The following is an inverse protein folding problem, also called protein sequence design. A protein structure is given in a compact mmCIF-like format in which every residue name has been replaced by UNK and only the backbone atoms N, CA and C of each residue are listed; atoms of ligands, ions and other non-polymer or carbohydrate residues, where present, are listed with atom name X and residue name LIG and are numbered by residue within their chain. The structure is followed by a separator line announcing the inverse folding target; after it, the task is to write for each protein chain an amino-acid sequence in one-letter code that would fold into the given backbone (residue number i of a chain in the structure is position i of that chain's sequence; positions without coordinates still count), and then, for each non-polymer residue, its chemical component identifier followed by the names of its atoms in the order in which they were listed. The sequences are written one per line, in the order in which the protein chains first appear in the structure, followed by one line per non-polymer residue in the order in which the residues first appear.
data_IF_727778286893
#
_entry.id   IF_727778286893
#
_cell.length_a   1.000
_cell.length_b   1.000
_cell.length_c   1.000
_cell.angle_alpha   90.00
_cell.angle_beta   90.00
_cell.angle_gamma   90.00
#
_symmetry.space_group_name_H-M   'P 1'
#
loop_
_entity.id
_entity.type
_entity.pdbx_description
1 polymer ?
#
# COMPACT_ATOMS: atom_id res chain seq x y z
N UNK A 1 -4.13 15.48 -14.35
CA UNK A 1 -5.36 15.93 -14.39
C UNK A 1 -6.07 15.19 -16.21
N UNK A 2 -7.21 14.52 -15.63
CA UNK A 2 -7.28 13.94 -16.97
C UNK A 2 -8.87 14.80 -17.46
N UNK A 3 -8.53 14.86 -18.28
CA UNK A 3 -10.11 15.86 -19.19
C UNK A 3 -10.80 14.77 -20.16
N UNK A 4 -11.45 14.17 -20.27
CA UNK A 4 -12.72 13.25 -21.17
C UNK A 4 -13.82 14.41 -21.44
N UNK A 5 -14.23 14.36 -22.84
CA UNK A 5 -15.72 14.82 -23.09
C UNK A 5 -16.17 13.58 -23.74
N UNK A 6 -17.92 13.82 -22.84
CA UNK A 6 -18.95 13.04 -23.04
C UNK A 6 -19.29 13.01 -24.50
N UNK A 7 -19.38 12.44 -25.58
CA UNK A 7 -20.23 12.66 -26.42
C UNK A 7 -21.65 12.36 -26.10
N UNK A 8 -22.52 12.98 -27.41
CA UNK A 8 -23.76 12.78 -27.09
C UNK A 8 -24.54 11.45 -26.80
N UNK A 9 -23.61 10.15 -27.50
CA UNK A 9 -24.02 9.09 -27.53
C UNK A 9 -23.31 8.30 -25.78
N UNK A 10 -23.04 9.23 -24.75
CA UNK A 10 -22.30 8.74 -23.79
C UNK A 10 -20.91 7.65 -23.84
N UNK A 11 -20.31 7.90 -24.95
CA UNK A 11 -18.55 7.64 -25.01
C UNK A 11 -18.10 8.72 -24.62
N UNK A 12 -16.89 8.41 -23.50
CA UNK A 12 -15.45 9.25 -23.07
C UNK A 12 -14.79 9.42 -23.89
N UNK A 13 -14.13 10.48 -24.02
CA UNK A 13 -13.25 10.38 -24.86
C UNK A 13 -11.59 11.72 -24.47
N UNK A 14 -10.59 10.87 -23.84
CA UNK A 14 -10.10 11.55 -23.55
C UNK A 14 -8.81 12.70 -23.69
N UNK A 15 -8.71 13.88 -23.77
CA UNK A 15 -8.06 14.74 -24.12
C UNK A 15 -7.03 14.82 -23.72
N UNK A 16 -5.87 15.44 -24.68
CA UNK A 16 -4.25 15.57 -24.65
C UNK A 16 -4.24 16.98 -24.13
N UNK A 17 -3.76 17.64 -23.12
CA UNK A 17 -2.81 18.51 -22.32
C UNK A 17 -2.20 19.18 -23.43
N UNK A 18 -2.54 20.40 -23.93
CA UNK A 18 -1.39 21.47 -24.89
C UNK A 18 -1.87 20.91 -26.14
N UNK A 19 -2.63 19.64 -26.56
CA UNK A 19 -3.05 19.83 -28.12
C UNK A 19 -4.60 19.97 -28.24
N UNK A 20 -5.22 19.45 -27.31
CA UNK A 20 -6.94 19.28 -26.83
C UNK A 20 -7.27 20.74 -26.16
N UNK A 21 -6.66 21.05 -24.81
CA UNK A 21 -6.78 22.14 -23.94
C UNK A 21 -5.69 22.46 -23.51
N UNK A 22 -5.93 23.61 -23.01
CA UNK A 22 -4.63 24.26 -22.04
C UNK A 22 -5.66 24.27 -21.04
N UNK A 23 -4.84 24.78 -20.20
CA UNK A 23 -4.69 25.04 -18.64
C UNK A 23 -4.55 26.76 -17.95
N UNK A 24 -4.91 27.37 -18.00
CA UNK A 24 -4.63 28.78 -17.34
C UNK A 24 -5.18 28.74 -15.90
N UNK A 25 -4.06 29.33 -15.20
CA UNK A 25 -4.25 29.12 -13.09
C UNK A 25 -4.22 30.79 -13.20
N UNK A 26 -5.37 31.25 -12.64
CA UNK A 26 -4.93 32.71 -11.60
C UNK A 26 -5.96 32.79 -10.70
N UNK A 27 -5.24 33.42 -9.66
CA UNK A 27 -6.17 33.74 -8.16
C UNK A 27 -6.51 32.43 -7.88
N UNK A 28 -5.66 31.12 -8.02
CA UNK A 28 -6.24 30.11 -7.13
C UNK A 28 -7.42 29.48 -8.02
N UNK A 29 -7.72 29.58 -9.27
CA UNK A 29 -8.93 29.33 -10.35
C UNK A 29 -8.08 29.00 -11.29
N UNK A 30 -8.33 27.65 -11.69
CA UNK A 30 -7.55 26.87 -12.81
C UNK A 30 -8.39 26.80 -13.95
N UNK A 31 -8.75 27.45 -15.08
CA UNK A 31 -9.53 27.88 -16.31
C UNK A 31 -8.78 26.75 -17.76
N UNK A 32 -9.82 25.89 -17.44
CA UNK A 32 -9.32 25.26 -18.88
C UNK A 32 -10.20 25.49 -20.03
N UNK A 33 -9.11 25.81 -21.36
CA UNK A 33 -9.65 26.31 -22.46
C UNK A 33 -9.55 24.80 -23.01
N UNK A 34 -10.77 24.74 -24.45
CA UNK A 34 -10.90 23.79 -24.94
C UNK A 34 -9.81 24.83 -26.54
N UNK A 35 -9.14 24.13 -27.57
CA UNK A 35 -8.83 24.23 -28.12
C UNK A 35 -10.02 23.78 -29.47
N UNK A 36 -9.91 24.93 -30.59
CA UNK A 36 -11.07 25.18 -31.31
C UNK A 36 -11.03 24.12 -32.21
N UNK A 37 -11.79 22.85 -32.51
CA UNK A 37 -12.19 22.31 -33.99
C UNK A 37 -11.46 20.54 -33.50
N UNK A 38 -11.72 20.56 -32.28
CA UNK A 38 -11.73 19.42 -31.17
C UNK A 38 -12.69 18.30 -32.15
N UNK A 39 -12.31 17.29 -32.76
CA UNK A 39 -13.55 16.56 -33.06
C UNK A 39 -13.17 15.10 -32.27
N UNK A 40 -14.68 14.92 -31.97
CA UNK A 40 -14.91 13.53 -31.39
C UNK A 40 -15.41 12.38 -32.04
N UNK A 41 -14.93 11.49 -32.76
CA UNK A 41 -15.39 10.97 -34.20
C UNK A 41 -15.91 12.12 -35.17
N UNK A 42 -17.12 11.85 -35.41
CA UNK A 42 -17.73 12.99 -36.58
C UNK A 42 -18.61 13.87 -35.88
N UNK A 43 -18.53 14.03 -34.54
CA UNK A 43 -19.40 15.32 -33.52
C UNK A 43 -17.89 16.45 -33.13
N UNK A 44 -18.64 17.64 -33.52
CA UNK A 44 -17.65 18.86 -33.08
C UNK A 44 -17.91 18.98 -31.68
N UNK A 45 -17.27 19.38 -30.67
CA UNK A 45 -17.32 20.25 -28.95
C UNK A 45 -18.62 20.36 -28.91
N UNK A 46 -18.84 21.20 -29.65
CA UNK A 46 -20.41 22.08 -29.85
C UNK A 46 -21.84 20.60 -29.52
N UNK A 47 -21.00 19.65 -29.95
CA UNK A 47 -22.57 18.61 -29.83
C UNK A 47 -21.93 17.72 -28.46
N UNK A 48 -21.08 17.83 -27.54
CA UNK A 48 -20.87 17.27 -26.20
C UNK A 48 -21.73 17.87 -25.20
N UNK A 49 -22.36 16.27 -24.96
CA UNK A 49 -23.54 16.20 -23.51
C UNK A 49 -22.43 16.68 -22.50
N UNK A 50 -20.68 16.86 -22.37
CA UNK A 50 -20.05 17.10 -20.51
C UNK A 50 -18.72 17.23 -20.96
N UNK A 51 -18.27 17.91 -20.19
CA UNK A 51 -16.71 17.78 -20.00
C UNK A 51 -16.77 17.09 -18.56
N UNK A 52 -15.84 15.84 -18.60
CA UNK A 52 -15.51 15.41 -16.94
C UNK A 52 -13.78 15.53 -16.85
N UNK A 53 -13.70 16.73 -15.66
CA UNK A 53 -12.64 16.87 -15.36
C UNK A 53 -12.36 16.15 -14.03
N UNK A 54 -11.14 14.94 -14.43
CA UNK A 54 -10.91 14.24 -13.13
C UNK A 54 -9.32 14.96 -13.05
N UNK A 55 -9.45 15.56 -11.62
CA UNK A 55 -7.89 16.76 -11.55
C UNK A 55 -7.50 16.17 -10.33
N UNK A 56 -6.22 16.47 -9.96
CA UNK A 56 -5.65 16.40 -8.59
C UNK A 56 -5.88 17.60 -7.96
N UNK A 57 -6.53 17.30 -6.76
CA UNK A 57 -6.88 18.84 -6.26
C UNK A 57 -5.95 18.52 -5.31
N UNK A 58 -4.75 19.88 -5.51
CA UNK A 58 -3.36 20.10 -4.79
C UNK A 58 -4.53 21.45 -3.98
N UNK A 59 -4.27 20.21 -3.00
CA UNK A 59 -5.39 20.64 -1.52
C UNK A 59 -3.64 21.87 -0.72
N UNK A 60 -3.46 22.38 -1.13
CA UNK A 60 -2.50 23.04 -1.52
C UNK A 60 -2.10 23.76 -0.04
N UNK A 61 -3.21 24.17 0.58
CA UNK A 61 -3.33 25.62 2.10
C UNK A 61 -3.47 24.50 3.16
N UNK A 62 -2.97 23.14 3.05
CA UNK A 62 -2.94 22.41 4.78
C UNK A 62 -2.99 20.83 4.69
N UNK A 63 -2.32 20.62 5.27
CA UNK A 63 -1.93 18.58 5.42
C UNK A 63 -3.47 18.73 5.99
N UNK A 64 -4.41 18.06 5.14
CA UNK A 64 -6.11 17.44 5.33
C UNK A 64 -5.86 16.14 6.53
N UNK A 65 -6.38 16.18 7.79
CA UNK A 65 -6.24 15.02 8.02
C UNK A 65 -8.00 14.70 7.59
N UNK A 66 -8.38 13.81 7.13
CA UNK A 66 -9.82 12.99 7.05
C UNK A 66 -9.96 11.74 7.32
N UNK A 67 -11.37 11.38 8.41
CA UNK A 67 -11.08 10.10 8.91
C UNK A 67 -12.22 9.59 7.83
N UNK A 68 -12.03 8.43 6.96
CA UNK A 68 -12.67 7.39 6.21
C UNK A 68 -13.44 6.21 6.63
N UNK A 69 -14.27 6.11 6.37
CA UNK A 69 -15.25 4.87 6.90
C UNK A 69 -16.00 4.22 5.49
N UNK A 70 -15.35 5.03 4.65
CA UNK A 70 -16.13 4.08 3.48
C UNK A 70 -15.88 4.43 1.91
N UNK A 71 -15.58 3.44 1.13
CA UNK A 71 -15.37 3.43 -0.38
C UNK A 71 -16.19 4.99 -0.66
N UNK A 72 -16.99 5.19 -0.04
CA UNK A 72 -18.01 6.57 -0.50
C UNK A 72 -17.30 7.91 -0.37
N UNK A 73 -16.56 7.43 1.16
CA UNK A 73 -15.82 8.95 1.44
C UNK A 73 -14.73 9.37 0.96
N UNK A 74 -13.70 7.85 0.49
CA UNK A 74 -12.82 8.26 -0.40
C UNK A 74 -12.68 8.99 -2.04
N UNK A 75 -14.30 8.43 -2.41
CA UNK A 75 -14.57 9.31 -3.74
C UNK A 75 -15.29 10.65 -3.18
N UNK A 76 -15.66 10.36 -2.55
CA UNK A 76 -16.17 12.16 -2.02
C UNK A 76 -15.03 13.41 -1.98
N UNK A 77 -14.21 12.76 -1.18
CA UNK A 77 -13.41 13.70 -0.74
C UNK A 77 -11.76 13.66 -1.17
N UNK A 78 -11.51 11.98 -1.80
CA UNK A 78 -10.06 12.52 -2.73
C UNK A 78 -10.35 12.13 -4.01
N UNK A 79 -11.43 11.91 -4.82
CA UNK A 79 -11.55 11.81 -6.42
C UNK A 79 -11.66 10.23 -6.25
N UNK A 80 -12.14 10.01 -7.34
CA UNK A 80 -11.47 8.37 -8.13
C UNK A 80 -10.27 7.58 -7.22
N UNK A 81 -10.62 6.31 -7.19
CA UNK A 81 -9.10 5.90 -6.71
C UNK A 81 -8.78 5.05 -7.88
N UNK A 82 -8.03 5.58 -8.57
CA UNK A 82 -7.39 5.41 -9.74
C UNK A 82 -5.47 5.31 -9.37
N UNK A 83 -4.85 4.22 -9.78
CA UNK A 83 -2.91 4.61 -9.68
C UNK A 83 -2.61 6.18 -10.09
N UNK A 84 -3.39 6.70 -10.61
CA UNK A 84 -2.69 8.06 -10.43
C UNK A 84 -3.17 8.94 -9.97
N UNK A 85 -4.06 8.48 -8.69
CA UNK A 85 -4.17 9.45 -7.49
C UNK A 85 -3.95 8.83 -5.89
N UNK A 86 -2.41 8.88 -6.11
CA UNK A 86 -2.06 7.96 -4.94
C UNK A 86 -2.56 7.84 -3.68
N UNK A 87 -3.40 8.95 -2.73
CA UNK A 87 -3.80 8.74 -1.85
C UNK A 87 -5.37 8.24 -1.55
N UNK A 88 -6.09 8.02 -2.87
CA UNK A 88 -7.46 7.41 -3.22
C UNK A 88 -7.65 6.15 -3.05
N UNK A 89 -6.26 5.92 -4.31
CA UNK A 89 -6.18 4.28 -4.62
C UNK A 89 -4.91 3.65 -2.99
N UNK A 90 -4.25 4.18 -2.23
CA UNK A 90 -4.07 3.92 -1.29
C UNK A 90 -5.19 3.42 -0.34
N UNK A 91 -5.74 4.57 -0.21
CA UNK A 91 -6.91 4.61 1.14
C UNK A 91 -7.86 3.26 0.37
N UNK A 92 -8.40 3.12 -0.66
CA UNK A 92 -9.33 2.41 -1.50
C UNK A 92 -8.57 0.83 -1.11
N UNK A 93 -7.32 0.19 -1.52
CA UNK A 93 -6.40 -0.55 -1.18
C UNK A 93 -6.25 -0.85 0.21
N UNK A 94 -6.08 -0.12 1.12
CA UNK A 94 -6.63 -0.59 2.47
C UNK A 94 -7.50 -0.89 2.84
N UNK A 95 -8.47 -0.36 2.59
CA UNK A 95 -10.06 -0.74 3.14
C UNK A 95 -10.46 -1.76 2.22
N UNK A 96 -9.74 -2.24 1.13
CA UNK A 96 -10.46 -3.67 0.49
C UNK A 96 -9.81 -4.82 0.78
N UNK A 97 -8.20 -4.59 1.69
CA UNK A 97 -7.55 -5.41 2.20
C UNK A 97 -7.76 -5.79 3.46
N UNK A 98 -8.64 -5.31 4.24
CA UNK A 98 -8.68 -5.23 5.55
C UNK A 98 -9.69 -6.63 5.62
N UNK A 99 -10.67 -6.76 4.99
CA UNK A 99 -11.90 -7.07 4.79
C UNK A 99 -13.11 -7.28 5.91
N UNK A 100 -12.57 -5.66 6.67
CA UNK A 100 -13.62 -5.32 7.49
C UNK A 100 -13.40 -4.24 7.61
N UNK A 101 -14.57 -3.17 8.19
CA UNK A 101 -14.80 -1.85 8.45
C UNK A 101 -13.45 -1.15 9.36
N UNK A 102 -12.57 -0.65 8.89
CA UNK A 102 -11.59 0.12 9.52
C UNK A 102 -11.49 1.75 9.23
N UNK A 103 -11.11 2.18 9.93
CA UNK A 103 -10.95 3.75 9.68
C UNK A 103 -9.75 4.21 9.35
N UNK A 104 -9.78 4.94 8.25
CA UNK A 104 -8.28 5.21 7.57
C UNK A 104 -8.33 7.00 7.44
N UNK A 105 -7.22 6.77 7.74
CA UNK A 105 -6.74 8.39 8.07
C UNK A 105 -6.17 9.11 6.85
N UNK A 106 -6.43 9.65 5.92
CA UNK A 106 -5.46 10.15 4.51
C UNK A 106 -5.03 11.66 5.04
N UNK A 107 -3.66 12.07 4.53
CA UNK A 107 -2.82 13.40 4.77
C UNK A 107 -2.45 12.97 3.26
N UNK A 108 -2.89 14.53 3.09
CA UNK A 108 -2.23 15.10 1.63
C UNK A 108 -0.96 16.07 1.59
N UNK A 109 -0.87 16.16 0.30
CA UNK A 109 0.34 17.48 0.49
C UNK A 109 2.02 17.04 0.54
N UNK A 110 1.89 15.43 0.95
CA UNK A 110 3.56 14.76 1.51
C UNK A 110 3.86 15.37 0.13
N UNK A 111 5.04 16.65 -0.31
CA UNK A 111 5.88 16.27 -1.59
C UNK A 111 7.73 16.82 -1.05
N UNK A 112 7.61 17.06 0.27
CA UNK A 112 8.98 16.89 0.70
C UNK A 112 8.81 16.46 1.79
N UNK A 113 10.38 15.89 2.32
CA UNK A 113 10.77 15.47 3.51
C UNK A 113 10.33 16.48 4.65
N UNK A 114 10.12 17.31 4.69
CA UNK A 114 9.48 18.39 5.37
C UNK A 114 8.03 18.18 5.59
N UNK A 115 7.85 18.34 4.97
CA UNK A 115 6.16 18.12 4.80
C UNK A 115 5.76 16.59 5.57
N UNK A 116 6.83 15.68 5.56
CA UNK A 116 6.48 13.99 5.89
C UNK A 116 6.70 14.40 7.33
N UNK A 117 7.90 14.84 7.87
CA UNK A 117 7.93 14.97 9.20
C UNK A 117 7.25 15.69 10.24
N UNK A 118 6.57 16.86 9.46
CA UNK A 118 5.53 17.52 10.06
C UNK A 118 4.06 17.00 9.72
N UNK A 119 3.95 15.80 8.53
CA UNK A 119 2.64 15.03 9.14
C UNK A 119 2.81 14.20 10.33
N UNK A 120 3.91 13.74 10.56
CA UNK A 120 3.96 12.80 11.55
C UNK A 120 4.21 13.31 12.88
N UNK A 121 4.84 14.79 13.02
CA UNK A 121 4.36 15.45 14.32
C UNK A 121 2.83 15.67 14.70
N UNK A 122 1.74 16.10 13.67
CA UNK A 122 0.65 16.10 13.48
C UNK A 122 0.15 14.87 13.96
N UNK A 123 0.36 13.66 13.70
CA UNK A 123 -0.28 12.18 13.63
C UNK A 123 0.50 12.17 15.56
N UNK A 124 1.13 12.74 16.11
CA UNK A 124 1.27 12.29 17.51
C UNK A 124 -0.01 12.88 18.31
N UNK A 125 -0.64 13.41 18.00
CA UNK A 125 -1.78 13.52 19.03
C UNK A 125 -3.25 12.84 18.62
N UNK A 126 -3.06 11.76 17.66
CA UNK A 126 -4.13 10.77 16.82
C UNK A 126 -3.79 9.61 17.69
N UNK A 127 -4.45 8.72 17.49
CA UNK A 127 -4.80 7.20 17.63
C UNK A 127 -4.76 6.24 16.17
N UNK A 128 -3.61 6.05 15.71
CA UNK A 128 -3.14 5.33 14.39
C UNK A 128 -2.11 4.22 14.65
N UNK A 129 -2.46 3.15 14.48
CA UNK A 129 -1.81 1.76 14.48
C UNK A 129 -0.95 1.29 13.34
N UNK A 130 -1.24 1.26 12.33
CA UNK A 130 -0.39 1.00 10.97
C UNK A 130 -0.44 2.11 10.25
N UNK A 131 0.93 2.61 9.57
CA UNK A 131 1.31 3.59 8.84
C UNK A 131 1.31 2.81 7.63
N UNK A 132 0.92 3.94 6.25
CA UNK A 132 1.54 3.23 5.13
C UNK A 132 2.12 4.85 4.57
N UNK A 133 3.33 4.78 4.23
CA UNK A 133 4.06 5.79 3.58
C UNK A 133 3.71 5.89 1.83
N UNK A 134 3.05 6.41 1.58
CA UNK A 134 2.72 6.31 0.03
C UNK A 134 3.28 7.80 -0.81
N UNK A 135 4.21 7.91 -1.04
CA UNK A 135 5.35 9.09 -1.64
C UNK A 135 5.92 9.00 -2.63
N UNK A 136 6.11 9.43 -3.42
CA UNK A 136 7.06 9.94 -4.75
C UNK A 136 8.44 10.22 -4.49
N UNK A 137 8.62 10.78 -3.42
CA UNK A 137 9.42 11.42 -2.97
C UNK A 137 10.71 10.29 -2.61
N UNK A 138 12.23 10.62 -3.09
CA UNK A 138 13.45 9.43 -3.05
C UNK A 138 13.76 9.67 -1.38
N UNK A 139 13.32 8.12 -0.58
CA UNK A 139 12.76 8.12 0.63
C UNK A 139 14.06 7.75 1.58
N UNK A 140 15.22 8.37 1.65
CA UNK A 140 16.75 8.43 2.47
C UNK A 140 15.96 9.15 4.07
N UNK A 141 15.70 10.53 3.55
CA UNK A 141 15.05 11.05 4.95
C UNK A 141 13.59 10.81 5.52
N UNK A 142 12.79 10.15 4.54
CA UNK A 142 11.61 9.87 4.74
C UNK A 142 11.19 8.95 5.97
N UNK A 143 11.94 7.92 5.26
CA UNK A 143 12.31 6.68 6.28
C UNK A 143 13.19 6.82 7.66
N UNK A 144 13.89 7.51 7.53
CA UNK A 144 14.66 7.86 9.05
C UNK A 144 13.64 8.73 9.70
N UNK A 145 12.81 9.36 9.13
CA UNK A 145 11.81 10.22 9.83
C UNK A 145 10.68 9.22 10.62
N UNK A 146 10.22 8.66 10.05
CA UNK A 146 8.87 7.16 9.63
C UNK A 146 9.70 6.83 11.11
N UNK A 147 10.75 6.00 11.03
CA UNK A 147 11.67 4.86 11.76
C UNK A 147 11.66 5.58 13.22
N UNK A 148 12.16 7.07 13.48
CA UNK A 148 12.01 8.01 14.49
C UNK A 148 10.88 7.93 15.34
N UNK A 149 9.54 8.43 14.68
CA UNK A 149 8.54 8.40 15.01
C UNK A 149 8.00 7.35 15.41
N UNK A 150 7.42 6.29 14.82
CA UNK A 150 7.19 4.83 15.22
C UNK A 150 8.34 4.94 16.81
N UNK A 151 9.31 4.67 16.69
CA UNK A 151 10.04 4.27 18.21
C UNK A 151 9.65 5.40 19.36
N UNK A 152 9.42 6.51 18.66
CA UNK A 152 9.16 7.43 19.48
C UNK A 152 7.94 7.77 20.55
N UNK A 153 6.90 7.24 19.53
CA UNK A 153 5.07 7.53 19.83
C UNK A 153 4.89 5.32 20.80
N UNK A 154 5.80 4.96 20.18
CA UNK A 154 5.33 2.94 20.75
C UNK A 154 6.52 3.40 22.81
N UNK A 155 6.99 4.73 22.97
CA UNK A 155 7.65 4.55 24.02
C UNK A 155 6.95 4.31 25.14
N UNK A 156 7.45 3.64 26.21
CA UNK A 156 6.57 3.91 27.42
C UNK A 156 6.09 5.10 28.14
N UNK A 157 6.37 6.23 27.59
CA UNK A 157 6.08 7.78 27.71
C UNK A 157 4.66 8.05 26.96
N UNK A 158 5.17 7.51 25.50
CA UNK A 158 3.71 8.24 24.24
C UNK A 158 3.02 7.15 24.67
N UNK A 159 3.14 5.51 25.11
CA UNK A 159 2.17 4.36 24.62
C UNK A 159 1.30 4.64 23.90
N UNK A 160 1.50 5.26 22.73
CA UNK A 160 0.82 5.44 21.66
C UNK A 160 1.51 4.20 20.29
N UNK A 161 1.56 2.69 20.33
CA UNK A 161 2.06 2.33 20.10
C UNK A 161 1.91 2.11 18.26
N UNK A 162 2.80 1.93 17.06
CA UNK A 162 2.74 2.81 15.91
C UNK A 162 3.75 1.34 15.63
N UNK A 163 2.98 0.40 14.25
CA UNK A 163 4.31 0.44 13.14
C UNK A 163 4.07 1.22 11.45
N UNK A 164 5.05 0.80 10.75
CA UNK A 164 5.05 1.46 9.45
C UNK A 164 5.58 0.39 8.21
N UNK A 165 4.86 0.51 7.50
CA UNK A 165 5.55 0.03 6.59
C UNK A 165 5.61 1.10 5.11
N UNK A 166 6.97 0.76 4.56
CA UNK A 166 8.01 2.12 3.71
C UNK A 166 8.31 0.94 2.52
N UNK A 167 8.07 1.89 1.18
CA UNK A 167 8.73 1.49 -0.04
C UNK A 167 9.50 2.02 -0.08
N UNK A 168 10.87 1.37 -0.82
CA UNK A 168 12.01 1.71 -1.72
C UNK A 168 11.11 2.50 -2.63
N UNK A 169 11.26 3.88 -3.65
CA UNK A 169 10.75 4.49 -4.56
C UNK A 169 12.27 4.38 -5.65
N UNK A 170 11.96 3.64 -6.78
CA UNK A 170 12.47 4.16 -8.03
C UNK A 170 12.09 4.87 -8.81
N UNK A 171 12.27 5.95 -9.21
CA UNK A 171 11.62 6.89 -9.99
C UNK A 171 10.73 5.98 -10.98
N UNK A 172 9.31 6.55 -11.09
CA UNK A 172 8.54 6.32 -12.07
C UNK A 172 8.82 6.98 -13.47
N UNK A 173 9.76 6.78 -13.95
CA UNK A 173 10.28 7.26 -15.69
C UNK A 173 10.22 6.09 -16.03
N UNK A 174 9.85 5.23 -16.38
CA UNK A 174 9.36 4.30 -17.51
C UNK A 174 10.56 3.64 -18.25
N UNK A 175 11.93 4.05 -17.85
CA UNK A 175 13.15 3.79 -18.48
C UNK A 175 14.04 2.68 -17.65
N UNK A 176 13.59 2.76 -16.02
CA UNK A 176 14.88 1.91 -15.11
C UNK A 176 14.06 0.87 -14.95
N UNK A 177 13.31 0.18 -15.96
CA UNK A 177 13.24 -1.35 -15.83
C UNK A 177 13.71 -2.39 -16.15
N UNK A 178 14.79 -2.22 -16.57
CA UNK A 178 15.54 -3.05 -17.38
C UNK A 178 17.06 -3.10 -16.67
N UNK A 179 16.92 -3.77 -15.26
CA UNK A 179 18.09 -4.08 -14.76
C UNK A 179 18.70 -5.55 -14.84
N UNK A 180 19.71 -5.08 -15.34
CA UNK A 180 20.81 -6.36 -15.52
C UNK A 180 20.61 -7.56 -14.25
N UNK A 181 21.36 -8.32 -14.41
CA UNK A 181 21.92 -9.66 -13.10
C UNK A 181 22.47 -9.12 -11.96
N UNK A 182 23.49 -8.00 -12.67
CA UNK A 182 24.63 -7.51 -11.51
C UNK A 182 23.68 -6.31 -10.81
N UNK A 183 23.41 -5.71 -11.90
CA UNK A 183 21.87 -4.31 -11.24
C UNK A 183 21.14 -4.81 -9.89
N UNK A 184 20.88 -6.12 -10.41
CA UNK A 184 19.54 -6.81 -9.08
C UNK A 184 20.57 -6.80 -7.88
N UNK A 185 21.61 -7.76 -8.43
CA UNK A 185 22.67 -8.17 -6.68
C UNK A 185 22.82 -6.40 -6.08
N UNK A 186 23.08 -5.73 -6.73
CA UNK A 186 23.93 -4.61 -5.97
C UNK A 186 22.23 -3.61 -5.27
N UNK A 187 21.24 -3.82 -6.37
CA UNK A 187 19.87 -3.30 -5.53
C UNK A 187 19.51 -4.20 -4.10
N UNK A 188 19.61 -5.29 -4.29
CA UNK A 188 19.58 -6.72 -3.23
C UNK A 188 20.28 -6.01 -1.82
N UNK A 189 21.71 -6.32 -2.28
CA UNK A 189 22.57 -5.77 -1.25
C UNK A 189 22.70 -4.18 -0.80
N UNK A 190 21.86 -3.36 -1.64
CA UNK A 190 21.69 -1.88 -0.78
C UNK A 190 20.27 -2.37 -0.40
N UNK A 191 19.61 -2.84 0.01
CA UNK A 191 18.06 -2.84 0.62
C UNK A 191 18.51 -3.35 1.18
N UNK A 192 19.43 -4.62 1.46
CA UNK A 192 19.68 -5.24 2.97
C UNK A 192 20.39 -4.24 4.06
N UNK A 193 21.35 -3.60 3.31
CA UNK A 193 22.27 -2.90 4.06
C UNK A 193 20.89 -1.69 4.87
N UNK A 194 20.15 -0.85 3.70
CA UNK A 194 19.52 -0.03 4.64
C UNK A 194 18.80 -0.06 5.17
N UNK A 195 17.88 -1.68 5.12
CA UNK A 195 17.31 -1.54 6.35
C UNK A 195 17.79 -2.84 7.63
N UNK A 196 19.29 -3.32 7.76
CA UNK A 196 20.22 -3.33 8.99
C UNK A 196 20.41 -2.38 9.28
N UNK A 197 20.75 -0.96 8.75
CA UNK A 197 21.02 0.28 9.51
C UNK A 197 20.08 0.69 10.54
N UNK A 198 18.20 0.56 10.28
CA UNK A 198 17.49 0.99 10.64
C UNK A 198 17.02 -0.21 12.02
N UNK A 199 17.21 -1.43 11.75
CA UNK A 199 17.61 -1.90 12.64
C UNK A 199 15.90 -2.10 13.59
N UNK A 200 15.46 -1.59 13.63
CA UNK A 200 13.63 -1.74 13.77
C UNK A 200 12.73 -2.14 13.82
N UNK A 201 12.39 -3.09 15.09
CA UNK A 201 10.76 -4.19 14.55
C UNK A 201 9.54 -3.84 14.23
N UNK A 202 9.05 -2.16 14.55
CA UNK A 202 7.84 -1.35 14.06
C UNK A 202 8.46 -0.72 13.00
N UNK A 203 9.35 -1.20 11.37
CA UNK A 203 9.49 -0.47 10.76
C UNK A 203 9.39 -1.63 9.67
N UNK A 204 8.40 -1.57 8.65
CA UNK A 204 8.85 -2.51 7.53
C UNK A 204 9.35 -2.68 6.18
N UNK A 205 10.38 -2.82 5.66
CA UNK A 205 10.79 -2.58 3.84
C UNK A 205 10.11 -3.33 3.15
N UNK A 206 8.98 -2.48 2.61
CA UNK A 206 8.49 -3.61 1.50
C UNK A 206 9.09 -3.81 -0.05
N UNK A 207 9.19 -4.78 -0.47
CA UNK A 207 9.54 -5.21 -1.82
C UNK A 207 8.47 -5.67 -2.22
N UNK A 208 8.34 -5.70 -3.50
CA UNK A 208 9.23 -5.43 -4.90
C UNK A 208 8.94 -3.58 -4.52
N UNK A 209 9.89 -2.99 -5.32
CA UNK A 209 9.33 -1.33 -5.58
C UNK A 209 8.28 -0.96 -7.06
N UNK A 210 7.88 -1.66 -7.53
CA UNK A 210 7.14 -1.66 -8.38
C UNK A 210 5.97 -3.25 -8.60
N UNK A 211 4.81 -2.80 -8.58
CA UNK A 211 3.93 -3.74 -9.23
C UNK A 211 3.16 -3.69 -10.02
N UNK A 212 2.25 -4.54 -10.92
CA UNK A 212 1.01 -4.40 -11.94
C UNK A 212 -0.02 -4.66 -11.10
N UNK A 213 -1.03 -3.56 -11.46
CA UNK A 213 -2.32 -3.81 -10.98
C UNK A 213 -3.32 -3.54 -12.80
N UNK A 214 -4.20 -4.58 -12.60
CA UNK A 214 -5.14 -4.57 -14.11
C UNK A 214 -6.04 -3.86 -13.65
N UNK A 215 -6.17 -2.62 -15.10
CA UNK A 215 -6.79 -1.58 -15.57
C UNK A 215 -7.37 -2.04 -16.71
N UNK A 216 -8.77 -1.55 -17.05
CA UNK A 216 -8.95 -0.97 -18.66
C UNK A 216 -8.91 0.39 -19.00
N UNK A 217 -7.93 0.58 -19.58
CA UNK A 217 -7.62 1.77 -20.80
C UNK A 217 -8.24 2.33 -22.01
N UNK A 218 -8.07 3.35 -22.47
CA UNK A 218 -8.43 3.35 -24.16
C UNK A 218 -7.01 3.45 -24.30
N UNK A 219 -7.34 3.00 -25.98
CA UNK A 219 -5.78 2.64 -26.65
C UNK A 219 -4.94 4.00 -26.51
N UNK A 220 -5.47 5.13 -26.79
CA UNK A 220 -5.22 6.48 -27.05
C UNK A 220 -4.49 7.12 -25.31
N UNK A 221 -4.91 6.16 -24.29
CA UNK A 221 -4.04 6.38 -22.92
C UNK A 221 -3.14 5.68 -23.06
N UNK A 222 -2.77 4.65 -23.43
CA UNK A 222 -1.95 3.32 -23.43
C UNK A 222 -0.42 4.25 -24.36
N UNK A 223 -0.60 4.68 -25.21
CA UNK A 223 0.23 5.26 -26.37
C UNK A 223 0.30 6.00 -26.79
N UNK A 224 -0.03 7.33 -27.15
CA UNK A 224 -0.86 8.59 -28.12
C UNK A 224 -0.30 8.05 -29.27
N UNK A 225 1.16 7.28 -29.61
CA UNK A 225 1.70 7.05 -30.90
C UNK A 225 0.53 5.17 -31.83
N UNK A 226 0.05 4.95 -30.83
CA UNK A 226 -0.41 3.92 -31.42
C UNK A 226 -1.75 4.11 -32.16
N UNK A 227 -2.24 5.41 -31.67
CA UNK A 227 -3.63 6.33 -32.64
C UNK A 227 -3.31 7.40 -33.79
N UNK A 228 -3.69 7.20 -34.69
CA UNK A 228 -3.76 9.07 -35.54
C UNK A 228 -4.76 9.79 -35.20
N UNK A 229 -4.66 10.70 -36.15
CA UNK A 229 -5.95 11.93 -35.25
C UNK A 229 -7.38 11.19 -35.13
N UNK A 230 -7.23 9.93 -35.97
CA UNK A 230 -8.89 9.65 -35.78
C UNK A 230 -8.80 8.39 -35.30
N UNK A 231 -8.10 8.56 -33.98
CA UNK A 231 -7.82 6.95 -32.83
C UNK A 231 -8.14 6.21 -33.07
N UNK A 232 -7.64 5.95 -34.96
CA UNK A 232 -7.28 4.68 -35.52
C UNK A 232 -5.99 4.23 -34.94
N UNK A 233 -5.78 2.73 -34.81
CA UNK A 233 -4.56 2.06 -34.49
C UNK A 233 -3.39 1.73 -35.39
N UNK A 234 -2.86 3.04 -35.13
CA UNK A 234 -1.22 2.85 -36.16
C UNK A 234 -0.43 1.36 -36.45
N UNK A 235 -0.02 1.42 -37.45
CA UNK A 235 0.58 -0.13 -37.37
C UNK A 235 1.90 -0.76 -37.11
N UNK A 236 2.57 0.16 -36.13
CA UNK A 236 3.18 -0.23 -35.17
C UNK A 236 3.23 -0.21 -33.34
N UNK A 237 2.29 -1.13 -33.30
CA UNK A 237 2.52 -1.00 -31.66
C UNK A 237 3.19 -1.42 -31.00
N UNK A 238 4.28 -1.64 -30.80
CA UNK A 238 5.96 -1.66 -29.73
C UNK A 238 4.72 -2.76 -28.62
N UNK A 239 4.75 -3.61 -28.53
CA UNK A 239 4.42 -4.51 -27.19
C UNK A 239 5.55 -5.37 -26.33
N UNK A 240 5.98 -4.82 -25.75
CA UNK A 240 6.90 -5.49 -25.42
C UNK A 240 8.51 -4.82 -24.59
N UNK A 241 8.95 -3.94 -24.46
CA UNK A 241 9.30 -2.78 -24.14
C UNK A 241 9.35 -2.93 -22.54
N UNK A 242 9.02 -3.86 -21.84
CA UNK A 242 8.94 -3.54 -20.10
C UNK A 242 8.18 -3.48 -19.34
N UNK A 243 6.95 -2.31 -19.87
CA UNK A 243 6.20 -1.50 -18.58
C UNK A 243 4.85 -1.69 -18.28
N UNK A 244 4.20 -1.94 -19.90
CA UNK A 244 2.67 -2.08 -19.99
C UNK A 244 2.42 -3.10 -20.81
N UNK A 245 1.49 -4.03 -20.41
CA UNK A 245 1.27 -5.39 -20.74
C UNK A 245 -0.17 -5.09 -20.88
N UNK A 246 -0.23 -5.16 -22.64
CA UNK A 246 -1.69 -5.57 -23.51
C UNK A 246 -2.25 -6.73 -23.05
N UNK A 247 -3.86 -6.84 -22.98
CA UNK A 247 -4.27 -7.88 -22.62
C UNK A 247 -5.95 -7.93 -23.09
N UNK A 248 -6.27 -9.42 -23.82
CA UNK A 248 -8.10 -9.55 -23.58
C UNK A 248 -8.77 -9.19 -22.84
N UNK A 249 -9.27 -8.28 -22.56
CA UNK A 249 -10.42 -7.92 -21.27
C UNK A 249 -11.64 -9.28 -21.37
N UNK A 250 -12.10 -10.32 -22.46
CA UNK A 250 -13.05 -10.62 -22.22
C UNK A 250 -12.22 -12.12 -23.47
N UNK A 251 -12.99 -13.59 -23.46
CA UNK A 251 -13.02 -14.68 -23.78
C UNK A 251 -13.58 -14.10 -25.02
N UNK A 252 -13.26 -14.23 -26.57
CA UNK A 252 -12.90 -13.75 -27.91
C UNK A 252 -12.74 -14.77 -28.92
N UNK A 253 -13.65 -14.66 -29.94
CA UNK A 253 -13.61 -15.57 -31.11
C UNK A 253 -13.16 -14.86 -32.55
N UNK A 254 -11.71 -14.14 -32.95
CA UNK A 254 -11.42 -13.43 -33.88
C UNK A 254 -10.95 -14.52 -35.10
N UNK A 255 -11.67 -14.38 -35.94
CA UNK A 255 -10.95 -14.65 -37.60
C UNK A 255 -11.11 -16.87 -36.92
N UNK A 256 -11.43 -17.13 -36.28
CA UNK A 256 -11.70 -18.53 -35.92
C UNK A 256 -10.78 -18.83 -35.28
N UNK A 257 -10.19 -18.14 -34.69
CA UNK A 257 -8.72 -18.35 -33.17
C UNK A 257 -9.39 -17.85 -32.19
N UNK A 258 -9.54 -18.45 -30.73
CA UNK A 258 -10.05 -18.60 -29.64
C UNK A 258 -8.88 -17.60 -28.88
N UNK A 259 -9.08 -16.55 -28.28
CA UNK A 259 -8.67 -15.94 -27.43
C UNK A 259 -9.46 -15.93 -25.86
N UNK A 260 -8.45 -16.03 -24.91
CA UNK A 260 -8.93 -15.87 -23.55
C UNK A 260 -8.80 -14.28 -22.71
N UNK A 261 -9.70 -14.28 -21.74
CA UNK A 261 -9.50 -13.23 -21.18
C UNK A 261 -8.34 -12.94 -20.31
N UNK A 262 -7.34 -12.21 -20.01
CA UNK A 262 -6.28 -12.01 -19.72
C UNK A 262 -4.81 -12.67 -20.28
N UNK A 263 -5.42 -13.39 -21.76
CA UNK A 263 -4.07 -13.65 -22.79
C UNK A 263 -3.84 -12.08 -22.98
N UNK A 264 -2.20 -12.47 -22.89
CA UNK A 264 -1.33 -11.61 -23.69
C UNK A 264 -1.94 -11.19 -24.77
N UNK A 265 -1.41 -9.78 -25.54
CA UNK A 265 -1.56 -9.23 -26.71
C UNK A 265 -0.03 -9.29 -27.20
N UNK A 266 0.41 -10.02 -28.32
CA UNK A 266 1.01 -9.69 -29.12
C UNK A 266 1.49 -9.22 -30.10
N UNK A 267 2.56 -8.07 -30.48
CA UNK A 267 2.67 -7.99 -31.60
C UNK A 267 2.01 -8.07 -33.27
N UNK A 268 2.58 -9.61 -33.36
CA UNK A 268 1.87 -10.76 -34.15
C UNK A 268 0.34 -11.06 -33.82
N UNK A 269 -0.39 -10.80 -32.55
CA UNK A 269 -1.95 -10.89 -32.52
C UNK A 269 -2.30 -10.06 -32.45
N UNK A 270 -1.82 -8.82 -32.23
CA UNK A 270 -2.41 -7.51 -32.49
C UNK A 270 -2.80 -7.14 -33.73
N UNK A 271 -2.02 -7.56 -35.17
CA UNK A 271 -2.32 -7.35 -36.12
C UNK A 271 -3.31 -8.02 -36.39
N UNK A 272 -3.60 -9.46 -36.31
CA UNK A 272 -4.55 -9.95 -36.32
C UNK A 272 -5.78 -9.62 -35.86
N UNK A 273 -6.24 -8.79 -35.12
CA UNK A 273 -7.40 -8.15 -34.04
C UNK A 273 -7.38 -6.71 -34.27
N UNK A 274 -6.46 -6.11 -35.06
CA UNK A 274 -6.63 -4.96 -35.07
C UNK A 274 -8.01 -4.39 -35.37
N UNK A 275 -8.89 -4.50 -36.06
CA UNK A 275 -10.03 -4.78 -36.81
C UNK A 275 -11.15 -4.73 -35.80
N UNK A 276 -11.11 -5.54 -34.78
CA UNK A 276 -11.47 -6.44 -34.11
C UNK A 276 -11.62 -5.12 -32.98
N UNK A 277 -10.70 -4.90 -32.48
CA UNK A 277 -10.34 -3.50 -31.32
C UNK A 277 -10.90 -2.66 -32.24
N UNK A 278 -10.19 -1.95 -32.96
CA UNK A 278 -10.97 -0.66 -33.78
C UNK A 278 -12.86 -0.45 -33.73
N UNK A 279 -13.47 -1.97 -34.00
CA UNK A 279 -14.76 -1.87 -33.98
C UNK A 279 -15.33 -2.13 -32.96
N UNK A 280 -14.78 -2.30 -31.19
CA UNK A 280 -15.05 -2.14 -30.33
C UNK A 280 -15.04 -0.68 -29.29
N UNK A 281 -14.80 -0.46 -28.34
CA UNK A 281 -15.08 0.58 -27.77
C UNK A 281 -13.69 1.11 -27.60
N UNK A 282 -12.80 0.55 -27.97
CA UNK A 282 -11.32 1.42 -28.40
C UNK A 282 -10.92 0.89 -26.84
N UNK A 283 -11.61 0.32 -25.67
CA UNK A 283 -10.45 -0.25 -24.61
C UNK A 283 -10.07 -1.51 -24.83
N UNK A 284 -8.97 -1.49 -23.73
CA UNK A 284 -7.68 -2.50 -23.20
C UNK A 284 -7.75 -2.41 -21.95
N UNK A 285 -7.50 -4.21 -21.68
CA UNK A 285 -6.96 -4.25 -20.18
C UNK A 285 -5.70 -4.53 -20.25
N UNK A 286 -4.77 -3.73 -19.69
CA UNK A 286 -3.76 -3.58 -19.17
C UNK A 286 -3.33 -4.33 -17.72
N UNK A 287 -1.75 -4.76 -18.20
CA UNK A 287 -1.25 -4.71 -16.65
C UNK A 287 -0.52 -3.43 -16.85
N UNK A 288 -0.71 -2.72 -15.99
CA UNK A 288 -0.28 -0.95 -15.50
C UNK A 288 0.95 -1.55 -14.13
N UNK A 289 2.11 -0.90 -14.48
CA UNK A 289 3.16 -0.55 -13.57
C UNK A 289 2.86 0.49 -12.44
N UNK A 290 2.82 0.48 -11.12
CA UNK A 290 2.41 1.12 -10.01
C UNK A 290 3.53 1.22 -9.10
N UNK A 291 3.70 2.06 -8.55
CA UNK A 291 4.96 2.08 -7.47
C UNK A 291 4.69 0.65 -6.05
N UNK A 292 5.58 0.26 -5.83
CA UNK A 292 5.27 -0.72 -4.86
C UNK A 292 4.48 -0.27 -3.02
N UNK A 293 4.48 1.28 -3.22
CA UNK A 293 4.18 1.91 -2.01
C UNK A 293 3.12 1.44 -1.61
N UNK A 294 2.02 1.67 -3.09
CA UNK A 294 0.87 0.94 -2.57
C UNK A 294 0.90 -0.28 -2.02
N UNK A 295 0.92 -1.45 -2.39
CA UNK A 295 1.73 -2.51 -0.99
C UNK A 295 1.84 -2.31 -0.09
N UNK A 296 2.16 -0.81 0.67
CA UNK A 296 2.36 -0.86 1.97
C UNK A 296 0.97 -0.22 2.71
N UNK A 297 0.18 -0.01 1.75
CA UNK A 297 -1.21 0.45 2.05
C UNK A 297 -1.93 -0.95 2.05
N UNK A 298 -1.88 -1.32 1.28
CA UNK A 298 -2.45 -2.81 1.29
C UNK A 298 -2.80 -3.74 2.48
N UNK A 299 -0.98 -3.94 2.86
CA UNK A 299 -0.43 -4.73 4.17
C UNK A 299 -1.22 -3.89 5.36
N UNK A 300 -0.75 -2.35 5.50
CA UNK A 300 -1.60 -1.72 6.62
C UNK A 300 -3.11 -2.08 6.86
N UNK A 301 -4.07 -2.20 5.63
CA UNK A 301 -5.00 -2.33 5.94
C UNK A 301 -5.31 -3.77 6.42
N UNK A 302 -4.48 -5.05 5.45
CA UNK A 302 -4.99 -6.26 6.12
C UNK A 302 -4.17 -6.56 7.99
N UNK A 303 -3.07 -6.02 8.31
CA UNK A 303 -3.09 -5.44 9.21
C UNK A 303 -3.94 -4.93 10.64
N UNK A 304 -4.89 -3.96 9.92
CA UNK A 304 -6.12 -3.54 10.79
C UNK A 304 -7.31 -4.32 10.40
N UNK A 305 -7.32 -5.01 9.94
CA UNK A 305 -8.81 -5.81 9.61
C UNK A 305 -8.15 -7.28 9.80
N UNK A 306 -7.50 -7.90 10.19
CA UNK A 306 -6.64 -9.18 10.85
C UNK A 306 -6.84 -9.29 12.03
N UNK A 307 -6.93 -10.40 12.60
CA UNK A 307 -6.26 -10.34 14.25
C UNK A 307 -4.84 -10.52 14.79
N UNK A 308 -4.50 -9.84 15.99
CA UNK A 308 -3.12 -9.26 16.35
C UNK A 308 -2.10 -10.25 15.93
N UNK A 309 -2.86 -11.76 16.49
CA UNK A 309 -1.64 -12.73 16.66
C UNK A 309 -1.58 -13.56 15.04
N UNK A 310 -2.70 -13.17 13.90
CA UNK A 310 -2.40 -13.78 12.96
C UNK A 310 -1.00 -13.36 12.21
N UNK A 311 -0.38 -14.25 11.46
CA UNK A 311 0.31 -14.66 10.39
C UNK A 311 -0.22 -13.61 9.34
N UNK A 312 0.67 -12.83 8.67
CA UNK A 312 0.57 -12.44 7.29
C UNK A 312 0.90 -13.57 6.54
N UNK A 313 1.94 -14.14 6.42
CA UNK A 313 3.04 -14.76 5.91
C UNK A 313 2.10 -15.80 4.72
N UNK A 314 1.74 -15.55 3.34
CA UNK A 314 0.77 -16.67 2.55
C UNK A 314 -0.18 -15.96 2.34
N UNK A 315 -0.34 -14.82 3.62
CA UNK A 315 -2.26 -14.01 3.06
C UNK A 315 -2.30 -13.37 1.26
N UNK A 316 -2.90 -13.52 0.56
CA UNK A 316 -3.34 -12.72 -0.50
C UNK A 316 -3.98 -11.51 -0.16
N UNK A 317 -3.18 -10.56 -1.11
CA UNK A 317 -2.58 -8.99 -0.90
C UNK A 317 -3.84 -9.01 -2.43
N UNK A 318 -4.96 -8.04 -2.18
CA UNK A 318 -5.97 -8.04 -3.10
C UNK A 318 -5.76 -7.00 -4.06
N UNK A 319 -5.97 -6.25 -5.46
CA UNK A 319 -5.62 -5.22 -6.30
C UNK A 319 -4.39 -4.97 -6.82
N UNK A 320 -3.54 -6.42 -7.06
CA UNK A 320 -2.63 -6.17 -7.95
C UNK A 320 -2.45 -7.23 -8.44
N UNK A 321 -2.20 -7.53 -9.71
CA UNK A 321 -2.30 -8.58 -10.74
C UNK A 321 -0.94 -9.09 -10.86
N UNK A 322 0.47 -8.77 -10.32
CA UNK A 322 1.34 -9.41 -10.88
C UNK A 322 2.58 -8.58 -10.20
N UNK A 323 3.87 -8.95 -9.49
CA UNK A 323 4.77 -8.34 -9.39
C UNK A 323 5.92 -8.18 -10.63
N UNK A 324 6.32 -6.99 -10.60
CA UNK A 324 7.65 -6.89 -11.63
C UNK A 324 8.74 -7.84 -11.92
N UNK A 325 8.48 -8.38 -13.47
CA UNK A 325 8.83 -9.33 -14.20
C UNK A 325 9.04 -10.46 -13.72
N UNK A 326 7.72 -11.45 -13.42
CA UNK A 326 8.05 -12.24 -13.11
C UNK A 326 9.09 -13.18 -12.05
N UNK A 327 8.87 -13.85 -11.34
CA UNK A 327 9.45 -14.71 -10.71
C UNK A 327 11.09 -14.64 -10.55
N UNK A 328 11.16 -14.48 -12.30
CA UNK A 328 12.95 -14.73 -12.75
C UNK A 328 13.47 -13.46 -12.57
N UNK A 329 12.81 -12.34 -12.03
CA UNK A 329 13.27 -10.71 -12.31
C UNK A 329 14.16 -10.80 -10.81
N UNK A 330 13.84 -10.90 -9.64
CA UNK A 330 14.85 -11.04 -8.49
C UNK A 330 15.13 -12.63 -8.46
N UNK A 331 16.41 -12.91 -8.61
CA UNK A 331 16.48 -14.82 -8.19
C UNK A 331 16.12 -14.66 -6.56
N UNK A 332 15.90 -16.71 -6.22
CA UNK A 332 16.24 -16.60 -4.96
C UNK A 332 17.23 -16.32 -4.16
N UNK A 333 18.15 -16.00 -4.39
CA UNK A 333 19.69 -15.64 -3.84
C UNK A 333 19.65 -14.29 -3.93
N UNK A 334 18.70 -12.98 -4.60
CA UNK A 334 18.51 -11.74 -4.48
C UNK A 334 17.59 -11.68 -3.36
N UNK A 335 16.28 -12.60 -3.17
CA UNK A 335 15.15 -12.23 -2.20
C UNK A 335 15.88 -12.79 -0.94
N UNK A 336 16.95 -13.44 -0.90
CA UNK A 336 17.50 -14.17 0.19
C UNK A 336 18.37 -13.15 0.89
N UNK A 337 18.78 -12.39 0.19
CA UNK A 337 19.59 -11.46 0.58
C UNK A 337 19.36 -10.21 1.36
N UNK A 338 17.91 -9.60 0.39
CA UNK A 338 16.90 -8.95 1.06
C UNK A 338 16.27 -9.17 2.68
N UNK A 339 15.84 -10.43 2.44
CA UNK A 339 15.10 -10.94 3.09
C UNK A 339 15.92 -11.13 4.87
N UNK A 340 17.54 -11.71 4.63
CA UNK A 340 18.51 -11.12 5.69
C UNK A 340 18.63 -10.02 6.08
N UNK A 341 18.04 -8.98 5.58
CA UNK A 341 18.38 -7.40 6.45
C UNK A 341 16.50 -7.23 6.69
N UNK A 342 15.79 -8.07 6.64
CA UNK A 342 14.79 -7.93 7.11
C UNK A 342 13.71 -7.05 5.84
N UNK A 343 13.76 -7.43 4.95
CA UNK A 343 12.69 -7.02 3.85
C UNK A 343 11.68 -7.90 3.85
N UNK A 344 10.43 -6.97 3.98
CA UNK A 344 9.03 -7.46 3.61
C UNK A 344 8.59 -7.71 2.16
N UNK A 345 8.88 -9.10 1.87
CA UNK A 345 8.72 -9.28 0.38
C UNK A 345 7.45 -9.95 -0.31
N UNK A 346 6.77 -9.47 -0.81
CA UNK A 346 5.51 -9.90 -1.68
C UNK A 346 6.26 -10.51 -2.72
N UNK A 347 5.61 -11.53 -3.01
CA UNK A 347 5.84 -12.33 -4.50
C UNK A 347 4.61 -12.78 -4.86
N UNK A 348 4.54 -13.79 -6.03
CA UNK A 348 3.45 -14.01 -6.54
C UNK A 348 3.58 -15.66 -6.60
N UNK A 349 2.79 -16.23 -6.17
CA UNK A 349 2.17 -17.44 -5.95
C UNK A 349 1.78 -17.75 -7.12
N UNK A 350 0.70 -17.59 -7.51
CA UNK A 350 0.06 -18.12 -8.63
C UNK A 350 -0.15 -16.43 -9.36
N UNK A 351 -0.96 -16.80 -10.75
CA UNK A 351 -1.08 -15.57 -11.47
C UNK A 351 -2.27 -14.90 -10.77
N UNK A 352 -2.10 -13.72 -10.70
CA UNK A 352 -2.89 -12.50 -9.80
C UNK A 352 -3.25 -13.08 -8.24
N UNK A 353 -2.10 -13.79 -8.27
CA UNK A 353 -2.03 -14.02 -6.68
C UNK A 353 -0.46 -13.52 -5.57
N UNK A 354 -0.50 -11.62 -4.93
CA UNK A 354 0.35 -11.71 -4.75
C UNK A 354 0.17 -12.16 -3.22
N UNK A 355 1.39 -12.41 -2.25
CA UNK A 355 1.49 -13.16 -1.12
C UNK A 355 2.89 -12.75 -0.43
N UNK A 356 2.26 -12.27 1.05
CA UNK A 356 3.82 -11.84 2.02
C UNK A 356 4.54 -13.45 1.99
N UNK A 357 5.88 -13.15 1.61
CA UNK A 357 6.80 -14.33 1.65
C UNK A 357 7.28 -14.60 2.77
N UNK A 358 7.52 -13.66 3.89
CA UNK A 358 7.65 -13.89 5.12
C UNK A 358 8.06 -12.34 5.85
N UNK A 359 6.91 -11.88 7.03
CA UNK A 359 6.36 -10.98 7.60
C UNK A 359 7.42 -10.33 7.74
N UNK A 360 8.62 -10.01 7.72
CA UNK A 360 10.34 -9.77 8.17
C UNK A 360 9.73 -7.74 8.55
N UNK A 361 10.10 -7.30 9.60
CA UNK A 361 10.49 -6.12 10.35
C UNK A 361 12.25 -5.83 9.55
N UNK A 362 12.48 -4.88 9.47
CA UNK A 362 14.08 -4.42 10.23
C UNK A 362 14.96 -4.80 11.20
N UNK A 363 14.73 -5.24 12.38
CA UNK A 363 15.25 -5.97 13.54
C UNK A 363 15.23 -7.28 13.33
N UNK A 364 16.46 -7.77 12.92
CA UNK A 364 16.35 -8.95 12.69
C UNK A 364 17.21 -10.02 13.89
N UNK A 365 17.29 -9.12 14.90
CA UNK A 365 17.90 -9.59 15.70
C UNK A 365 17.65 -11.06 16.73
N UNK A 366 16.83 -11.18 16.49
CA UNK A 366 15.77 -12.43 17.02
C UNK A 366 14.29 -12.56 16.15
N UNK A 367 14.26 -14.07 16.46
CA UNK A 367 12.46 -14.15 16.12
C UNK A 367 11.71 -13.21 16.48
N UNK A 368 11.61 -12.90 17.66
CA UNK A 368 10.41 -12.23 18.47
C UNK A 368 10.65 -10.63 17.99
N UNK A 369 11.66 -10.18 17.38
CA UNK A 369 11.63 -9.04 17.48
C UNK A 369 11.71 -8.39 15.49
N UNK A 370 11.58 -9.74 14.77
CA UNK A 370 11.78 -9.72 13.33
C UNK A 370 10.24 -10.23 13.21
N UNK A 371 9.29 -10.57 13.98
CA UNK A 371 7.87 -10.99 13.74
C UNK A 371 6.89 -9.63 13.38
N UNK A 372 6.47 -9.51 12.29
CA UNK A 372 4.57 -8.58 12.60
C UNK A 372 3.56 -9.02 13.55
N UNK A 373 3.58 -10.32 13.40
CA UNK A 373 2.53 -10.99 14.04
C UNK A 373 2.71 -10.97 15.68
N UNK A 374 4.06 -10.90 16.20
CA UNK A 374 4.55 -10.74 17.42
C UNK A 374 4.29 -9.57 17.80
N UNK A 375 4.83 -8.73 17.04
CA UNK A 375 4.93 -6.66 17.74
C UNK A 375 3.34 -6.65 17.87
N UNK A 376 2.32 -7.09 16.61
CA UNK A 376 1.05 -6.78 16.85
C UNK A 376 0.62 -7.42 17.80
N UNK A 377 0.52 -8.76 18.03
CA UNK A 377 0.28 -9.21 19.69
C UNK A 377 0.67 -8.70 21.23
N UNK A 378 1.80 -8.37 21.44
CA UNK A 378 2.00 -7.27 21.95
C UNK A 378 1.91 -5.76 22.30
N UNK A 379 1.86 -5.24 21.18
CA UNK A 379 1.20 -3.83 21.30
C UNK A 379 -0.63 -4.22 21.74
N UNK A 380 -0.87 -4.93 20.91
CA UNK A 380 -2.86 -5.05 21.63
C UNK A 380 -2.94 -5.48 22.63
N UNK A 381 -1.89 -6.33 23.38
CA UNK A 381 -2.00 -6.91 24.63
C UNK A 381 -1.55 -5.74 25.89
N UNK A 382 -0.86 -5.00 25.13
CA UNK A 382 -0.37 -3.73 25.79
C UNK A 382 -1.40 -2.61 26.19
N UNK A 383 -1.38 -2.14 25.40
CA UNK A 383 -3.11 -1.33 25.11
C UNK A 383 -4.42 -1.87 25.62
N UNK A 384 -4.67 -3.25 26.07
CA UNK A 384 -5.92 -3.51 26.40
C UNK A 384 -5.22 -3.47 27.97
N UNK A 385 -4.33 -4.07 28.67
CA UNK A 385 -3.76 -4.02 29.99
C UNK A 385 -4.33 -2.63 30.34
N UNK A 386 -3.64 -1.40 29.41
CA UNK A 386 -3.69 -0.38 30.24
C UNK A 386 -5.32 0.27 30.47
N UNK A 387 -5.69 0.13 28.77
CA UNK A 387 -7.62 0.33 28.86
C UNK A 387 -8.41 -0.45 30.26
N UNK A 388 -7.72 -1.43 30.56
CA UNK A 388 -8.59 -2.17 31.70
C UNK A 388 -7.93 -1.38 32.93
N UNK A 389 -7.18 -0.91 33.29
CA UNK A 389 -5.96 0.02 34.41
C UNK A 389 -6.87 1.79 34.40
N UNK A 390 -7.61 2.22 33.01
CA UNK A 390 -8.18 3.38 33.00
C UNK A 390 -8.81 3.77 34.05
N UNK A 391 -10.05 3.02 34.51
CA UNK A 391 -10.75 3.29 35.73
C UNK A 391 -10.15 3.37 36.98
N UNK A 392 -9.20 3.16 37.36
CA UNK A 392 -8.73 2.82 38.47
C UNK A 392 -7.81 3.96 38.96
N UNK A 393 -6.95 4.67 37.58
CA UNK A 393 -6.29 6.31 37.65
C UNK A 393 -7.09 7.07 38.28
N UNK A 394 -6.45 7.92 38.94
CA UNK A 394 -6.88 9.14 39.79
C UNK A 394 -7.75 8.40 40.81
N UNK A 395 -8.18 7.67 41.16
CA UNK A 395 -9.79 7.03 41.91
C UNK A 395 -9.27 6.24 43.13
N UNK A 396 -7.83 5.20 42.91
CA UNK A 396 -7.77 4.52 43.86
C UNK A 396 -5.89 5.15 44.16
N UNK A 397 -6.08 5.03 45.32
CA UNK A 397 -4.32 5.01 46.08
C UNK A 397 -3.66 3.60 46.06
N UNK A 398 -2.36 3.98 45.90
CA UNK A 398 -1.35 2.89 45.83
C UNK A 398 -1.38 2.39 47.52
N UNK A 399 -2.18 0.97 47.83
CA UNK A 399 -1.87 0.36 48.77
C UNK A 399 -2.01 -1.39 48.56
N UNK A 400 -1.64 -1.84 49.76
CA UNK A 400 -1.28 -3.20 49.56
C UNK A 400 -2.52 -4.06 49.18
N UNK A 401 -3.51 -3.69 49.41
CA UNK A 401 -5.33 -4.31 48.88
C UNK A 401 -5.28 -4.01 47.29
N UNK A 402 -4.81 -2.44 47.04
CA UNK A 402 -5.06 -1.91 45.28
C UNK A 402 -4.03 -3.06 44.44
N UNK A 403 -2.67 -3.28 45.14
CA UNK A 403 -1.52 -4.38 44.49
C UNK A 403 -2.66 -5.32 44.10
N UNK A 404 -3.15 -6.14 45.50
CA UNK A 404 -3.32 -7.50 45.20
C UNK A 404 -4.91 -7.46 44.01
N UNK A 405 -5.54 -6.30 44.03
CA UNK A 405 -6.38 -6.42 42.92
C UNK A 405 -6.17 -6.11 41.81
N UNK A 406 -5.08 -5.06 41.34
CA UNK A 406 -4.06 -5.35 40.45
C UNK A 406 -3.97 -6.96 39.73
N UNK A 407 -3.09 -7.22 40.51
CA UNK A 407 -2.93 -8.38 40.31
C UNK A 407 -4.10 -9.30 40.01
N UNK A 408 -4.95 -9.36 40.84
CA UNK A 408 -6.42 -9.96 39.97
C UNK A 408 -7.12 -10.06 38.54
N UNK A 409 -6.88 -8.08 38.55
CA UNK A 409 -7.04 -7.94 37.13
C UNK A 409 -5.93 -8.48 36.03
N UNK A 410 -4.93 -8.46 36.25
CA UNK A 410 -3.88 -8.71 34.93
C UNK A 410 -4.35 -9.97 34.98
N UNK A 411 -4.38 -11.24 36.24
CA UNK A 411 -4.55 -12.27 35.77
C UNK A 411 -5.84 -13.17 35.11
N UNK A 412 -6.65 -11.70 35.20
CA UNK A 412 -7.84 -12.24 34.63
C UNK A 412 -7.64 -11.93 33.18
N UNK A 413 -7.27 -10.71 32.99
CA UNK A 413 -6.27 -10.44 31.81
C UNK A 413 -6.02 -11.69 30.76
N UNK A 414 -4.85 -12.13 31.49
CA UNK A 414 -3.93 -13.16 31.12
C UNK A 414 -5.44 -14.52 30.73
N UNK A 415 -6.28 -14.62 31.32
CA UNK A 415 -6.74 -15.84 30.99
C UNK A 415 -7.58 -15.49 29.59
N UNK A 416 -8.42 -14.20 30.31
CA UNK A 416 -8.73 -14.11 28.63
C UNK A 416 -8.09 -13.94 27.40
N UNK A 417 -7.10 -13.10 27.22
CA UNK A 417 -6.31 -13.13 25.74
C UNK A 417 -6.30 -14.22 25.27
N UNK A 418 -5.75 -15.46 26.77
CA UNK A 418 -5.44 -16.68 26.46
C UNK A 418 -6.77 -17.68 25.86
N UNK A 419 -7.58 -17.41 26.21
CA UNK A 419 -8.59 -18.12 25.79
C UNK A 419 -9.40 -17.37 24.27
N UNK A 420 -9.15 -16.20 24.13
CA UNK A 420 -9.73 -15.46 22.82
C UNK A 420 -8.21 -15.83 21.97
N UNK A 421 -7.32 -16.97 22.31
CA UNK A 421 -6.32 -16.91 21.55
C UNK A 421 -5.04 -15.98 20.72
N UNK A 422 -5.05 -14.79 21.78
CA UNK A 422 -4.56 -13.94 21.10
C UNK A 422 -3.01 -13.86 21.82
N UNK A 423 -2.34 -14.50 23.12
CA UNK A 423 -1.23 -15.17 23.14
C UNK A 423 -1.16 -16.38 23.89
N UNK A 424 -0.19 -16.92 24.13
CA UNK A 424 0.02 -18.29 24.88
C UNK A 424 -0.37 -18.51 26.53
N UNK A 425 0.24 -17.46 27.08
CA UNK A 425 -0.08 -17.25 28.46
C UNK A 425 0.66 -15.69 28.92
N UNK A 426 0.58 -15.43 29.94
CA UNK A 426 0.31 -14.13 30.64
C UNK A 426 0.56 -14.33 32.25
N UNK A 427 2.05 -14.12 32.49
CA UNK A 427 2.72 -13.89 33.75
C UNK A 427 3.00 -12.68 34.38
N UNK A 428 2.36 -12.44 36.12
CA UNK A 428 2.31 -11.33 36.67
C UNK A 428 3.74 -11.66 37.28
N UNK A 429 5.03 -11.20 36.84
CA UNK A 429 6.62 -10.98 37.17
C UNK A 429 6.68 -10.10 38.88
N UNK A 430 6.01 -8.84 38.99
CA UNK A 430 6.28 -7.90 39.91
C UNK A 430 4.67 -6.99 39.91
N UNK A 431 4.54 -6.13 40.67
CA UNK A 431 3.48 -5.25 41.27
C UNK A 431 4.06 -4.40 42.07
N UNK A 432 4.59 -3.20 41.86
CA UNK A 432 5.01 -2.31 43.34
C UNK A 432 5.09 -0.99 42.83
N UNK A 433 5.21 -0.41 44.00
CA UNK A 433 4.91 1.18 43.99
C UNK A 433 5.98 1.86 43.49
N UNK A 434 6.54 2.79 42.97
CA UNK A 434 7.83 3.46 42.27
C UNK A 434 8.82 3.80 43.29
N UNK A 435 9.47 3.95 43.82
CA UNK A 435 10.31 4.83 45.07
C UNK A 435 10.75 5.83 44.29
N UNK A 436 10.72 5.95 42.78
CA UNK A 436 10.91 7.35 42.92
C UNK A 436 10.10 8.21 42.60
N UNK A 437 9.04 7.74 41.88
CA UNK A 437 7.64 8.54 41.41
C UNK A 437 6.37 7.24 42.32
N UNK A 438 6.35 7.84 43.78
CA UNK A 438 5.44 7.74 44.97
C UNK A 438 3.76 7.37 44.17
N UNK A 439 3.11 7.83 43.42
CA UNK A 439 2.19 7.69 42.50
C UNK A 439 2.17 6.82 41.57
N UNK A 440 3.07 6.43 41.41
CA UNK A 440 3.42 5.39 40.08
C UNK A 440 3.31 3.56 40.66
N UNK A 441 2.56 2.82 40.03
CA UNK A 441 2.56 2.29 40.04
C UNK A 441 3.31 1.38 38.89
N UNK A 442 4.23 0.41 39.23
CA UNK A 442 5.03 -0.43 38.22
C UNK A 442 4.63 -1.73 37.86
N UNK A 443 4.33 -2.21 37.12
CA UNK A 443 3.71 -3.35 36.81
C UNK A 443 4.71 -4.36 35.85
N UNK A 444 4.99 -5.53 36.06
CA UNK A 444 6.12 -5.88 34.80
C UNK A 444 5.57 -7.40 34.93
N UNK A 445 5.51 -7.63 33.48
CA UNK A 445 4.46 -8.93 32.92
C UNK A 445 5.45 -9.38 31.51
N UNK A 446 5.36 -11.16 32.51
CA UNK A 446 5.99 -11.86 31.14
C UNK A 446 4.87 -12.26 30.27
N UNK A 447 5.21 -11.88 28.75
CA UNK A 447 3.76 -12.60 28.11
C UNK A 447 4.37 -13.29 27.05
N UNK A 448 3.91 -14.65 26.94
CA UNK A 448 4.33 -15.42 25.88
C UNK A 448 3.38 -15.81 24.75
N UNK A 449 3.90 -15.15 23.60
CA UNK A 449 3.39 -14.95 22.22
C UNK A 449 3.64 -16.12 21.64
N UNK A 450 2.61 -15.88 20.42
CA UNK A 450 2.33 -17.32 19.48
C UNK A 450 3.50 -16.40 18.36
N UNK A 451 4.48 -18.17 17.87
CA UNK A 451 4.94 -17.47 16.89
C UNK A 451 4.36 -17.99 15.41
N UNK A 452 4.39 -17.50 14.96
CA UNK A 452 4.01 -18.09 13.05
C UNK A 452 5.00 -19.46 13.24
N UNK A 453 4.34 -20.42 12.28
CA UNK A 453 4.70 -21.67 11.41
C UNK A 453 5.04 -20.94 9.89
N UNK A 454 6.77 -20.25 10.25
CA UNK A 454 7.35 -19.85 8.74
C UNK A 454 7.51 -21.18 8.31
N UNK A 455 8.36 -22.22 8.73
CA UNK A 455 9.19 -23.36 8.32
C UNK A 455 8.51 -24.70 8.83
N UNK A 456 8.66 -25.70 7.83
CA UNK A 456 8.34 -27.25 8.49
C UNK A 456 9.84 -27.94 7.68
N UNK A 457 10.61 -28.32 8.92
CA UNK A 457 11.56 -29.33 8.38
C UNK A 457 10.81 -30.70 9.19
N UNK A 458 11.14 -31.68 7.70
CA UNK A 458 10.73 -32.85 7.37
C UNK A 458 11.99 -33.47 7.30
N UNK A 459 12.18 -34.89 8.02
CA UNK A 459 13.17 -36.01 8.05
C UNK A 459 12.61 -37.14 7.87
N UNK A 460 12.94 -37.54 7.20
CA UNK A 460 12.19 -38.97 6.46
C UNK A 460 13.07 -40.28 6.81
N UNK A 461 13.22 -40.62 7.29
CA UNK A 461 13.60 -42.13 7.89
C UNK A 461 13.56 -43.50 7.18
N UNK A 462 14.41 -44.24 6.68
CA UNK A 462 14.06 -45.40 5.62
C UNK A 462 15.12 -46.19 6.13
#
# INVERSE_FOLDING_TARGET
MLVDLLTATGVRQPLVKDTDFTIATANSLSTITLVSGIQVGSADVTTAAGIYVAYRANNVTGRGFQTLESLSDIFNLYGTAQSWNPLAYGANLAMYNAGTSVNVFGISGLTTADNISAALNDLEAREVYAMALITQLGLSGAVGATSTHVTAQSSATNKKERIAFVCKEIPFDGTNYAETSTERGTTSTAIQTANVAHGNKRLFSVFPEVVYVEETRHISTIDPTWVDASFQLTSAVAFGAGELVCLFKSNVIINSIAYRKGQKITATIYTAIKPYIESEDKTMLVWAPVPGAYLTAAIAGQVAGKSPEQPLTSVPLAGFAKTKGSKDYFSEANLNTMAEGGTYIVQELTTNTLVCRHQLSTNMTSVALRELSVTNALDYTAKFIRTAFTPYIGRYTISPSFIKLANTILVGIGMFLKREGKINDLQVLSIAQDSINPDTLLVEVNILVKYPVNYIKLKLIF
#
